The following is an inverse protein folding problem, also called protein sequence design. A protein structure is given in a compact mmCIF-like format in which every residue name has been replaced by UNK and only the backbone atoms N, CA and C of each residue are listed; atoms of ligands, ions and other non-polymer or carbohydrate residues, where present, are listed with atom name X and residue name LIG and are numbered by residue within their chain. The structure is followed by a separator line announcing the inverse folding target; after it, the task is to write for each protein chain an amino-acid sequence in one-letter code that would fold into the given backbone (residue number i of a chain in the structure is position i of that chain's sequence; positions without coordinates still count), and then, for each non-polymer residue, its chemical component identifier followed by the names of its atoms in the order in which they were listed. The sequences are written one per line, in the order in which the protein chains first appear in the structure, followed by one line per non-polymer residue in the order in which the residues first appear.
data_IF_199803537042
#
_entry.id   IF_199803537042
#
_cell.length_a   1.000
_cell.length_b   1.000
_cell.length_c   1.000
_cell.angle_alpha   90.00
_cell.angle_beta   90.00
_cell.angle_gamma   90.00
#
_symmetry.space_group_name_H-M   'P 1'
#
loop_
_entity.id
_entity.type
_entity.pdbx_description
1 polymer ?
#
# COMPACT_ATOMS: atom_id res chain seq x y z
N UNK A 1 -0.65 11.73 -5.29
CA UNK A 1 -0.09 9.95 -5.37
C UNK A 1 1.18 10.31 -5.40
N UNK A 2 1.86 9.12 -4.43
CA UNK A 2 3.36 9.38 -3.89
C UNK A 2 3.75 7.68 -5.03
N UNK A 3 4.71 8.24 -5.90
CA UNK A 3 5.23 7.17 -6.70
C UNK A 3 6.81 7.05 -7.16
N UNK A 4 6.79 5.93 -7.67
CA UNK A 4 8.18 5.41 -7.66
C UNK A 4 8.51 4.71 -8.58
N UNK A 5 9.33 4.28 -8.81
CA UNK A 5 9.67 3.20 -9.99
C UNK A 5 10.75 2.28 -9.46
N UNK A 6 10.45 0.74 -9.94
CA UNK A 6 10.77 -0.56 -9.83
C UNK A 6 12.00 -0.95 -9.97
N UNK A 7 13.39 -0.52 -9.00
CA UNK A 7 14.59 -0.76 -9.39
C UNK A 7 14.92 -2.66 -9.44
N UNK A 8 15.47 -2.98 -9.84
CA UNK A 8 15.55 -4.59 -9.98
C UNK A 8 16.94 -4.63 -11.37
N UNK A 9 17.51 -5.94 -10.87
CA UNK A 9 18.62 -6.45 -11.31
C UNK A 9 18.39 -6.70 -12.90
N UNK A 10 16.75 -7.14 -13.05
CA UNK A 10 15.91 -7.85 -14.18
C UNK A 10 16.23 -6.33 -15.39
N UNK A 11 16.69 -5.33 -14.71
CA UNK A 11 16.49 -4.16 -16.31
C UNK A 11 17.70 -3.77 -15.93
N UNK A 12 18.10 -2.30 -16.92
CA UNK A 12 19.03 -1.67 -16.76
C UNK A 12 18.75 -0.97 -15.37
N UNK A 13 19.80 -0.98 -14.33
CA UNK A 13 19.48 -0.97 -12.97
C UNK A 13 20.14 0.73 -12.59
N UNK A 14 21.44 1.04 -13.62
CA UNK A 14 21.17 2.57 -13.83
C UNK A 14 20.20 3.57 -14.17
N UNK A 15 19.43 3.53 -15.25
CA UNK A 15 18.41 3.72 -15.78
C UNK A 15 17.01 3.71 -15.01
N UNK A 16 17.20 2.75 -14.40
CA UNK A 16 16.17 2.80 -13.20
C UNK A 16 16.39 3.78 -11.79
N UNK A 17 17.88 3.68 -11.21
CA UNK A 17 18.27 4.58 -10.30
C UNK A 17 18.07 5.97 -11.05
N UNK A 18 18.47 6.13 -11.80
CA UNK A 18 18.24 7.56 -12.40
C UNK A 18 16.91 8.06 -12.20
N UNK A 19 15.97 7.35 -12.91
CA UNK A 19 14.04 7.86 -12.87
C UNK A 19 13.68 7.98 -11.40
N UNK A 20 14.29 6.99 -10.46
CA UNK A 20 13.87 7.40 -8.92
C UNK A 20 14.62 8.51 -8.22
N UNK A 21 15.65 8.59 -8.58
CA UNK A 21 16.35 9.96 -8.19
C UNK A 21 15.98 11.18 -8.83
N UNK A 22 15.46 11.06 -9.96
CA UNK A 22 15.04 12.22 -10.75
C UNK A 22 13.37 12.20 -9.78
N UNK A 23 12.74 11.72 -10.62
CA UNK A 23 11.62 11.88 -9.34
C UNK A 23 11.28 11.83 -8.17
N UNK A 24 12.31 11.50 -7.02
CA UNK A 24 12.90 12.38 -5.69
C UNK A 24 12.94 13.66 -5.56
N UNK A 25 13.26 14.10 -6.82
CA UNK A 25 13.90 15.93 -6.56
C UNK A 25 11.82 16.28 -7.14
N UNK A 26 11.08 15.16 -7.35
CA UNK A 26 9.72 16.25 -7.72
C UNK A 26 8.62 16.02 -6.40
N UNK A 27 8.19 16.97 -6.05
CA UNK A 27 7.41 17.44 -4.91
C UNK A 27 6.57 18.49 -4.88
N UNK A 28 5.14 18.15 -4.33
CA UNK A 28 4.23 19.04 -4.40
C UNK A 28 2.98 18.66 -3.22
N UNK A 29 1.83 19.74 -2.90
CA UNK A 29 0.84 18.88 -1.97
C UNK A 29 0.11 17.97 -2.74
N UNK A 30 0.23 17.42 -4.05
CA UNK A 30 -0.61 16.73 -4.27
C UNK A 30 0.28 14.90 -4.83
N UNK A 31 1.56 15.57 -4.93
CA UNK A 31 2.26 14.62 -5.45
C UNK A 31 4.07 14.22 -5.32
N UNK A 32 4.51 13.32 -4.38
CA UNK A 32 5.43 12.97 -4.54
C UNK A 32 6.34 12.04 -4.82
N UNK A 33 8.25 11.95 -5.17
CA UNK A 33 8.60 10.90 -5.48
C UNK A 33 8.91 10.17 -4.53
N UNK A 34 9.09 8.82 -4.50
CA UNK A 34 9.94 7.89 -3.74
C UNK A 34 10.68 6.96 -4.30
N UNK A 35 11.71 6.34 -3.89
CA UNK A 35 12.48 5.44 -4.41
C UNK A 35 12.07 4.17 -4.15
N UNK A 36 11.97 3.27 -5.60
CA UNK A 36 11.27 2.17 -5.37
C UNK A 36 12.55 0.89 -5.95
N UNK A 37 12.22 -0.24 -5.16
CA UNK A 37 13.09 -1.68 -5.11
C UNK A 37 11.74 -2.43 -5.48
N UNK A 38 12.28 -3.52 -6.53
CA UNK A 38 11.32 -4.48 -6.35
C UNK A 38 11.64 -5.80 -5.01
N UNK A 39 11.98 -6.57 -4.92
CA UNK A 39 12.30 -7.20 -3.88
C UNK A 39 13.48 -8.23 -3.61
N UNK A 40 14.20 -8.57 -2.32
CA UNK A 40 15.23 -8.67 -2.23
C UNK A 40 16.06 -9.94 -2.92
N UNK A 41 14.94 -10.94 -3.71
CA UNK A 41 15.34 -11.90 -4.40
C UNK A 41 15.85 -11.16 -6.26
N UNK A 42 15.68 -9.79 -6.29
CA UNK A 42 15.89 -9.32 -7.68
C UNK A 42 16.62 -8.55 -7.37
N UNK A 43 17.98 -8.46 -6.35
CA UNK A 43 18.43 -7.44 -6.34
C UNK A 43 19.87 -8.12 -5.72
N UNK A 44 21.02 -7.76 -6.20
CA UNK A 44 22.40 -7.91 -5.88
C UNK A 44 22.50 -7.44 -4.93
N UNK A 45 23.89 -6.97 -3.76
CA UNK A 45 24.68 -6.43 -3.07
C UNK A 45 25.15 -5.57 -3.33
N UNK A 46 25.80 -5.62 -4.64
CA UNK A 46 26.21 -4.16 -5.55
C UNK A 46 24.85 -3.44 -5.51
N UNK A 47 23.82 -3.32 -6.32
CA UNK A 47 22.94 -2.54 -6.12
C UNK A 47 22.39 -2.39 -5.07
N UNK A 48 22.18 -3.05 -4.43
CA UNK A 48 21.60 -2.44 -2.58
C UNK A 48 22.56 -1.39 -1.93
N UNK A 49 24.04 -1.74 -2.44
CA UNK A 49 25.20 -1.14 -2.03
C UNK A 49 25.06 0.72 -2.45
N UNK A 50 25.15 0.37 -3.85
CA UNK A 50 25.10 1.65 -5.17
C UNK A 50 23.54 2.25 -4.88
N UNK A 51 22.65 1.85 -4.78
CA UNK A 51 21.26 2.14 -3.92
C UNK A 51 21.32 2.94 -2.85
N UNK A 52 22.05 2.96 -1.64
CA UNK A 52 22.38 2.76 -0.06
C UNK A 52 23.17 4.48 -0.44
N UNK A 53 24.27 4.33 -1.32
CA UNK A 53 25.15 5.65 -1.15
C UNK A 53 24.76 7.08 -2.13
N UNK A 54 23.53 6.50 -2.74
CA UNK A 54 23.38 7.44 -3.29
C UNK A 54 21.68 8.12 -2.93
N UNK A 55 21.32 7.39 -2.21
CA UNK A 55 19.49 7.38 -1.76
C UNK A 55 19.54 8.83 -0.28
N UNK A 56 21.24 8.79 0.16
CA UNK A 56 20.63 9.98 1.76
C UNK A 56 19.56 9.71 2.99
N UNK A 57 19.92 8.54 2.72
CA UNK A 57 18.75 7.93 3.93
C UNK A 57 16.99 8.58 3.45
N UNK A 58 16.77 8.69 2.06
CA UNK A 58 15.55 9.00 2.02
C UNK A 58 14.87 7.39 2.04
N UNK A 59 13.01 7.50 2.35
CA UNK A 59 12.74 6.23 2.07
C UNK A 59 12.45 5.45 1.32
N UNK A 60 12.59 4.22 1.25
CA UNK A 60 12.14 3.50 0.10
C UNK A 60 10.63 2.61 0.24
N UNK A 61 10.03 2.17 -1.24
CA UNK A 61 9.42 0.94 -1.11
C UNK A 61 9.62 0.17 -1.72
N UNK A 62 9.38 -0.95 -1.08
CA UNK A 62 10.26 -2.39 -1.68
C UNK A 62 9.32 -3.94 -1.10
N UNK A 63 9.06 -4.40 -1.98
CA UNK A 63 8.57 -5.77 -1.80
C UNK A 63 9.47 -6.51 -0.51
N UNK A 64 8.61 -6.97 1.00
CA UNK A 64 9.57 -7.96 1.39
C UNK A 64 8.74 -9.25 2.07
N UNK A 65 9.52 -10.48 2.05
CA UNK A 65 8.97 -11.76 2.53
C UNK A 65 7.58 -11.91 1.80
N UNK A 66 7.42 -11.61 0.93
CA UNK A 66 5.86 -11.61 0.41
C UNK A 66 5.51 -13.49 0.52
N UNK A 67 6.96 -13.92 -0.25
CA UNK A 67 6.63 -15.41 0.02
C UNK A 67 7.71 -15.88 1.11
N UNK A 68 7.61 -17.88 1.13
CA UNK A 68 8.96 -17.98 2.22
C UNK A 68 10.07 -18.27 1.04
N UNK A 69 9.94 -18.17 -0.38
CA UNK A 69 11.38 -18.86 -1.23
C UNK A 69 11.95 -16.97 -0.95
N UNK A 70 11.59 -15.73 -0.75
CA UNK A 70 11.97 -14.65 -0.84
C UNK A 70 12.97 -14.69 -0.06
N UNK A 71 12.55 -15.56 1.60
CA UNK A 71 13.40 -15.39 2.69
C UNK A 71 14.50 -17.02 2.60
N UNK A 72 14.14 -17.87 1.78
CA UNK A 72 14.94 -19.12 1.60
C UNK A 72 16.04 -18.85 0.72
N UNK A 73 15.87 -17.66 -0.14
CA UNK A 73 16.64 -17.38 -1.44
C UNK A 73 17.39 -16.54 -0.79
N UNK A 74 17.31 -15.37 0.29
CA UNK A 74 17.96 -14.17 0.55
C UNK A 74 18.99 -15.00 1.59
N UNK A 75 18.61 -15.60 2.63
CA UNK A 75 19.04 -16.72 3.29
C UNK A 75 20.45 -17.76 2.64
N UNK A 76 20.00 -18.18 1.66
CA UNK A 76 20.76 -19.29 1.06
C UNK A 76 22.22 -18.06 0.02
N UNK A 77 21.69 -16.97 -0.63
CA UNK A 77 22.43 -16.04 -1.48
C UNK A 77 23.52 -15.18 -0.44
N UNK A 78 22.97 -14.84 0.83
CA UNK A 78 23.32 -14.02 1.07
C UNK A 78 23.44 -13.63 2.84
N UNK A 79 23.10 -15.04 3.15
CA UNK A 79 23.44 -15.70 4.92
C UNK A 79 22.36 -14.72 5.65
N UNK A 80 21.41 -14.00 5.33
CA UNK A 80 20.58 -12.78 5.95
C UNK A 80 19.11 -13.06 5.46
N UNK A 81 18.58 -12.99 6.15
CA UNK A 81 16.41 -12.85 6.05
C UNK A 81 16.72 -11.42 5.58
N UNK A 82 15.35 -11.08 4.79
CA UNK A 82 14.98 -10.03 3.93
C UNK A 82 15.37 -8.68 5.06
N UNK A 83 14.36 -8.50 5.61
CA UNK A 83 14.67 -7.42 6.37
C UNK A 83 16.31 -7.55 6.96
N UNK A 84 16.61 -8.07 7.48
CA UNK A 84 18.10 -8.32 8.08
C UNK A 84 19.05 -7.37 7.21
N UNK A 85 19.22 -7.69 5.63
CA UNK A 85 19.62 -7.67 4.21
C UNK A 85 19.50 -6.33 4.10
N UNK A 86 18.17 -5.69 4.10
CA UNK A 86 18.24 -4.19 4.17
C UNK A 86 18.45 -3.47 5.23
N UNK A 87 18.68 -3.91 6.46
CA UNK A 87 19.23 -3.19 7.26
C UNK A 87 20.32 -3.36 7.29
N UNK A 88 21.27 -4.27 7.11
CA UNK A 88 22.86 -4.35 6.82
C UNK A 88 23.23 -2.78 6.20
N UNK A 89 22.28 -2.91 4.76
CA UNK A 89 22.47 -2.06 4.19
C UNK A 89 22.22 -0.25 4.38
N UNK A 90 21.54 -0.50 5.20
CA UNK A 90 20.78 1.02 6.07
C UNK A 90 19.54 1.98 5.36
N UNK A 91 18.85 0.57 4.17
CA UNK A 91 18.00 1.12 3.86
C UNK A 91 16.27 0.99 4.44
N UNK A 92 16.52 0.95 5.77
CA UNK A 92 15.12 0.81 6.20
C UNK A 92 15.30 2.16 6.98
N UNK A 93 14.78 3.34 6.34
CA UNK A 93 14.70 4.65 6.80
C UNK A 93 13.14 4.73 7.36
N UNK A 94 13.15 5.64 8.47
CA UNK A 94 11.75 6.45 8.88
C UNK A 94 10.97 6.94 7.21
N UNK A 95 9.58 6.47 7.57
CA UNK A 95 8.77 6.48 6.49
C UNK A 95 8.72 5.45 5.18
N UNK A 96 9.84 4.69 5.25
CA UNK A 96 9.60 3.78 4.25
C UNK A 96 8.27 2.68 4.03
N UNK A 97 8.26 2.38 3.25
CA UNK A 97 6.70 1.34 2.76
C UNK A 97 7.42 -0.20 2.93
N UNK A 98 6.87 -1.41 3.42
CA UNK A 98 7.24 -2.26 3.26
C UNK A 98 6.11 -3.10 2.27
N UNK A 99 6.27 -3.35 1.67
CA UNK A 99 4.97 -4.38 0.97
C UNK A 99 5.27 -6.11 1.27
N UNK A 100 3.82 -5.90 1.90
CA UNK A 100 3.54 -8.13 2.05
C UNK A 100 3.71 -8.11 3.84
N UNK A 101 4.94 -8.17 3.74
CA UNK A 101 5.55 -9.03 5.21
C UNK A 101 5.09 -10.06 5.72
N UNK A 102 5.02 -11.27 4.70
CA UNK A 102 3.89 -12.31 5.54
C UNK A 102 4.73 -13.29 6.23
N UNK A 103 5.81 -13.51 5.90
CA UNK A 103 6.87 -14.37 6.58
C UNK A 103 8.21 -13.96 7.17
N UNK A 104 7.91 -13.13 7.74
CA UNK A 104 8.67 -12.62 9.05
C UNK A 104 8.98 -13.40 10.28
N UNK A 105 10.16 -13.25 10.83
CA UNK A 105 10.01 -14.17 11.95
C UNK A 105 10.21 -12.98 13.44
N UNK A 106 10.29 -13.17 14.19
CA UNK A 106 10.33 -12.49 15.49
C UNK A 106 11.84 -11.44 15.76
N UNK A 107 12.67 -11.56 15.44
CA UNK A 107 13.86 -11.06 14.76
C UNK A 107 13.94 -9.53 13.96
N UNK A 108 12.91 -9.94 12.90
CA UNK A 108 12.82 -8.87 11.70
C UNK A 108 11.80 -8.39 12.34
N UNK A 109 10.98 -8.27 13.18
CA UNK A 109 9.64 -7.56 13.61
C UNK A 109 10.37 -7.05 14.76
N UNK A 110 11.40 -7.32 15.56
CA UNK A 110 12.00 -6.34 16.39
C UNK A 110 12.96 -5.65 15.40
N UNK A 111 13.58 -5.21 14.71
CA UNK A 111 14.43 -4.85 13.90
C UNK A 111 12.94 -3.71 13.30
N UNK A 112 12.06 -4.35 12.53
CA UNK A 112 10.93 -2.92 12.37
C UNK A 112 10.58 -1.98 13.71
N UNK A 113 10.01 -2.82 14.52
CA UNK A 113 9.59 -2.12 15.70
C UNK A 113 10.85 -0.72 15.66
N UNK A 114 11.52 -0.53 15.97
CA UNK A 114 12.96 0.21 16.46
C UNK A 114 12.74 1.25 15.01
N UNK A 115 12.19 1.17 14.06
CA UNK A 115 11.85 1.87 13.16
C UNK A 115 10.82 3.24 12.82
N UNK A 116 10.98 3.81 12.27
CA UNK A 116 9.19 4.33 11.63
C UNK A 116 8.24 3.96 10.24
N UNK A 117 9.26 3.02 9.97
CA UNK A 117 8.55 2.17 9.00
C UNK A 117 6.73 2.11 9.09
N UNK A 118 6.50 1.75 7.52
CA UNK A 118 4.91 1.43 7.29
C UNK A 118 4.82 0.05 6.91
N UNK A 119 4.21 -1.04 7.09
CA UNK A 119 4.14 -1.70 6.30
C UNK A 119 2.80 -1.87 5.51
N UNK A 120 2.87 -2.29 4.35
CA UNK A 120 1.47 -2.48 3.47
C UNK A 120 0.74 -4.08 3.64
N UNK A 121 -0.42 -4.00 4.34
CA UNK A 121 -1.25 -5.62 4.06
C UNK A 121 -1.49 -6.00 3.00
N UNK A 122 -1.06 -6.90 1.81
CA UNK A 122 -1.67 -6.66 0.97
C UNK A 122 -2.99 -8.04 0.46
N UNK A 123 -3.61 -8.55 1.75
CA UNK A 123 -4.02 -9.76 1.79
C UNK A 123 -4.77 -10.01 1.19
N UNK A 124 -5.37 -9.24 0.49
CA UNK A 124 -6.09 -9.60 -0.82
C UNK A 124 -5.09 -10.43 -2.42
N UNK A 125 -3.90 -9.94 -2.53
CA UNK A 125 -2.86 -10.30 -3.19
C UNK A 125 -2.07 -10.91 -2.28
N UNK A 126 -1.91 -11.67 -1.28
CA UNK A 126 -1.62 -12.51 -0.91
C UNK A 126 -2.23 -14.08 -0.65
N UNK A 127 -3.67 -13.84 -0.57
CA UNK A 127 -4.81 -14.97 -0.75
C UNK A 127 -4.48 -15.36 -1.80
N UNK A 128 -4.48 -14.38 -3.38
CA UNK A 128 -4.53 -14.69 -4.67
C UNK A 128 -3.53 -15.57 -5.20
N UNK A 129 -2.17 -14.94 -4.92
CA UNK A 129 -1.11 -15.47 -5.32
C UNK A 129 -0.89 -17.13 -3.90
N UNK A 130 -1.90 -17.16 -3.07
CA UNK A 130 -1.20 -18.40 -2.18
C UNK A 130 -0.37 -18.65 -1.52
N UNK A 131 0.54 -17.32 -1.01
CA UNK A 131 1.28 -17.04 -0.07
C UNK A 131 1.12 -16.93 1.41
N UNK A 132 0.25 -16.84 1.70
CA UNK A 132 -0.53 -16.75 3.36
C UNK A 132 -1.20 -15.35 3.80
N UNK A 133 -0.85 -15.11 4.71
CA UNK A 133 -1.35 -14.19 5.47
C UNK A 133 -0.52 -13.42 6.63
N UNK A 134 -0.24 -12.22 6.75
CA UNK A 134 0.74 -11.74 8.17
C UNK A 134 -0.32 -11.57 9.27
N UNK A 135 0.07 -12.02 10.10
CA UNK A 135 -0.66 -11.59 11.29
C UNK A 135 -0.56 -10.88 12.19
N UNK A 136 -1.44 -9.83 12.45
CA UNK A 136 -1.73 -8.50 12.58
C UNK A 136 -1.43 -8.09 14.44
N UNK A 137 -1.67 -9.11 14.94
CA UNK A 137 -0.89 -8.90 16.07
C UNK A 137 -0.01 -8.78 16.55
N UNK A 138 1.06 -9.06 16.01
CA UNK A 138 2.15 -9.07 15.83
C UNK A 138 2.93 -8.03 15.78
N UNK A 139 2.34 -7.07 14.71
CA UNK A 139 2.85 -5.95 14.07
C UNK A 139 2.32 -5.06 15.34
N UNK A 140 0.70 -5.03 15.93
CA UNK A 140 0.74 -4.35 16.85
C UNK A 140 0.82 -4.33 17.99
N UNK A 141 1.53 -5.84 18.64
CA UNK A 141 2.12 -5.66 19.89
C UNK A 141 3.71 -4.77 19.70
N UNK A 142 4.15 -4.79 18.77
CA UNK A 142 5.45 -4.09 18.55
C UNK A 142 5.28 -2.32 18.04
N UNK A 143 3.97 -1.99 17.80
CA UNK A 143 3.80 -0.65 17.28
C UNK A 143 4.17 -0.26 16.01
N UNK A 144 4.13 -1.49 15.65
CA UNK A 144 4.41 -1.27 13.98
C UNK A 144 3.42 -0.71 12.86
N UNK A 145 3.95 0.17 12.10
CA UNK A 145 1.85 0.98 11.61
C UNK A 145 1.93 0.13 10.30
N UNK A 146 0.67 -0.24 10.19
CA UNK A 146 0.03 -1.00 8.80
C UNK A 146 -0.74 0.21 8.90
N UNK A 147 -0.85 -0.36 7.10
CA UNK A 147 -1.20 0.52 5.89
C UNK A 147 -2.00 -0.95 4.94
N UNK A 148 -3.33 -0.53 4.43
CA UNK A 148 -3.49 -1.19 3.39
C UNK A 148 -3.22 -1.22 2.16
N UNK A 149 -2.92 -1.88 1.13
CA UNK A 149 -2.54 -1.81 0.17
C UNK A 149 -3.47 -3.11 -1.25
N UNK A 150 -3.37 -2.58 -2.04
CA UNK A 150 -4.54 -3.90 -3.12
C UNK A 150 -3.54 -4.73 -3.98
N UNK A 151 -2.07 -3.82 -3.92
CA UNK A 151 -1.29 -4.43 -4.94
C UNK A 151 -1.58 -4.70 -6.61
N UNK A 152 -2.35 -4.10 -6.89
CA UNK A 152 -2.87 -3.44 -8.40
C UNK A 152 -4.10 -4.75 -8.58
N UNK A 153 -4.50 -5.46 -8.03
CA UNK A 153 -5.68 -6.36 -8.04
C UNK A 153 -7.03 -5.86 -8.48
N UNK A 154 -7.04 -4.18 -8.46
CA UNK A 154 -7.90 -3.42 -8.35
C UNK A 154 -8.14 -1.77 -8.12
N UNK A 155 -9.08 -1.71 -8.13
CA UNK A 155 -9.48 -0.05 -8.39
C UNK A 155 -9.39 0.54 -7.04
N UNK A 156 -10.00 -0.28 -5.88
CA UNK A 156 -10.56 0.84 -4.57
C UNK A 156 -9.47 -0.30 -3.44
N UNK A 157 -9.78 0.00 -2.35
CA UNK A 157 -9.51 -0.45 -1.44
C UNK A 157 -9.83 -1.10 -0.36
N UNK A 158 -11.64 -1.08 -0.77
CA UNK A 158 -12.57 -1.66 0.55
C UNK A 158 -12.81 -3.21 0.90
N UNK A 159 -12.78 -3.68 -0.20
CA UNK A 159 -12.45 -5.16 -0.72
C UNK A 159 -11.49 -5.47 0.20
N UNK A 160 -10.23 -4.55 0.05
CA UNK A 160 -8.70 -5.44 0.84
C UNK A 160 -9.04 -5.02 2.48
N UNK A 161 -9.73 -3.99 3.04
CA UNK A 161 -10.57 -3.61 4.90
C UNK A 161 -11.01 -4.82 4.80
N UNK A 162 -12.24 -5.53 4.27
CA UNK A 162 -12.72 -6.38 4.10
C UNK A 162 -11.89 -7.50 4.25
N UNK A 163 -11.38 -7.99 3.59
CA UNK A 163 -10.65 -8.84 3.84
C UNK A 163 -9.58 -9.23 5.23
N UNK A 164 -8.89 -7.84 4.93
CA UNK A 164 -8.56 -8.03 6.06
C UNK A 164 -9.38 -8.44 7.76
N UNK A 165 -10.10 -7.32 7.98
CA UNK A 165 -11.28 -7.76 9.06
C UNK A 165 -11.12 -8.95 9.00
N UNK A 166 -11.92 -9.88 8.12
CA UNK A 166 -12.09 -11.28 7.76
C UNK A 166 -10.84 -12.28 7.98
N UNK A 167 -9.35 -11.90 7.55
CA UNK A 167 -8.61 -12.93 7.87
C UNK A 167 -8.03 -12.52 9.04
N UNK A 168 -8.06 -11.59 9.66
CA UNK A 168 -7.41 -11.62 11.22
C UNK A 168 -8.31 -12.20 11.90
N UNK A 169 -9.18 -11.88 11.78
CA UNK A 169 -10.37 -12.85 12.40
C UNK A 169 -10.42 -14.34 12.63
N UNK A 170 -10.33 -15.14 10.96
CA UNK A 170 -10.25 -16.36 10.80
C UNK A 170 -8.88 -16.89 11.19
N UNK A 171 -7.64 -16.61 11.14
CA UNK A 171 -6.29 -16.67 11.45
C UNK A 171 -5.80 -17.10 13.11
N UNK A 172 -7.04 -16.30 13.90
CA UNK A 172 -7.01 -16.72 15.06
C UNK A 172 -8.22 -17.69 15.61
N UNK A 173 -8.94 -17.63 14.83
CA UNK A 173 -10.29 -18.57 15.31
C UNK A 173 -11.12 -17.87 15.92
N UNK A 174 -10.98 -16.38 16.19
CA UNK A 174 -12.15 -15.33 17.18
C UNK A 174 -11.87 -14.37 16.90
N UNK A 175 -13.66 -14.20 16.98
CA UNK A 175 -14.15 -12.72 16.39
C UNK A 175 -13.75 -11.17 17.23
N UNK A 176 -13.13 -11.08 18.26
CA UNK A 176 -12.72 -10.48 19.24
C UNK A 176 -11.30 -9.66 19.04
N UNK A 177 -10.29 -10.57 18.23
CA UNK A 177 -9.20 -9.94 18.03
C UNK A 177 -8.60 -8.94 16.86
N UNK A 178 -9.90 -8.71 16.12
CA UNK A 178 -9.69 -7.75 15.08
C UNK A 178 -10.75 -6.98 15.19
N UNK A 179 -10.53 -5.67 15.38
CA UNK A 179 -12.07 -5.01 15.17
C UNK A 179 -12.21 -3.65 14.83
N UNK A 180 -13.04 -3.02 14.94
CA UNK A 180 -13.09 -1.72 13.86
C UNK A 180 -12.29 -0.55 14.64
N UNK A 181 -12.11 -0.57 15.85
CA UNK A 181 -10.56 0.13 16.64
C UNK A 181 -9.69 -0.20 15.92
N UNK A 182 -9.10 -1.43 15.36
CA UNK A 182 -7.86 -1.82 14.34
C UNK A 182 -7.96 -1.16 13.49
N UNK A 183 -9.16 -1.19 12.39
CA UNK A 183 -9.59 -0.49 11.11
C UNK A 183 -9.16 0.76 10.57
N UNK A 184 -9.65 1.29 11.76
CA UNK A 184 -9.30 3.02 12.22
C UNK A 184 -8.14 3.35 11.64
N UNK A 185 -7.41 2.66 13.19
CA UNK A 185 -5.87 2.78 13.29
C UNK A 185 -5.18 2.41 12.21
N UNK A 186 -5.44 2.05 11.71
CA UNK A 186 -4.74 1.75 9.81
C UNK A 186 -4.94 2.53 9.05
N UNK A 187 -6.35 3.16 8.87
CA UNK A 187 -7.00 4.11 8.35
C UNK A 187 -6.08 5.46 9.05
N UNK A 188 -6.08 5.53 10.17
CA UNK A 188 -5.26 7.04 9.98
C UNK A 188 -3.58 6.88 10.14
N UNK A 189 -3.05 5.58 10.52
CA UNK A 189 -1.70 5.49 9.97
C UNK A 189 -1.16 5.70 8.28
N UNK A 190 -2.54 5.04 7.36
CA UNK A 190 -2.73 5.73 5.72
C UNK A 190 -2.56 7.22 5.77
N UNK A 191 -3.45 7.91 6.76
CA UNK A 191 -3.49 9.63 6.10
C UNK A 191 -2.12 9.65 7.31
N UNK A 192 -1.27 9.48 8.41
CA UNK A 192 -0.59 9.68 8.64
C UNK A 192 0.80 9.46 7.29
N UNK A 193 0.98 8.05 7.25
CA UNK A 193 2.13 7.81 5.74
C UNK A 193 1.89 9.14 4.96
N UNK A 194 0.74 9.30 4.24
CA UNK A 194 0.71 10.25 3.22
C UNK A 194 0.72 12.43 3.80
N UNK A 195 0.47 11.96 4.71
CA UNK A 195 0.44 13.02 5.26
C UNK A 195 1.83 13.77 5.69
N UNK A 196 2.81 13.00 5.86
CA UNK A 196 4.34 13.25 6.19
C UNK A 196 5.01 13.22 4.70
N UNK A 197 4.97 12.30 4.14
CA UNK A 197 5.49 12.52 2.86
C UNK A 197 4.93 13.78 1.98
N UNK A 198 3.63 14.19 1.96
CA UNK A 198 3.41 15.11 1.06
C UNK A 198 3.38 16.30 1.73
N UNK A 199 3.87 16.38 3.05
CA UNK A 199 3.75 17.64 3.95
C UNK A 199 2.07 18.28 3.85
N UNK A 200 1.03 17.64 4.57
CA UNK A 200 -0.33 18.32 4.17
C UNK A 200 -0.74 17.55 5.55
N UNK A 201 -1.91 18.19 5.58
CA UNK A 201 -2.97 16.82 6.45
C UNK A 201 -4.35 17.17 5.67
N UNK A 202 -4.55 15.46 5.96
CA UNK A 202 -5.65 14.80 4.91
C UNK A 202 -6.34 14.09 6.09
N UNK A 203 -7.70 13.37 5.94
CA UNK A 203 -8.40 12.31 6.47
C UNK A 203 -8.70 12.51 7.53
N UNK A 204 -9.35 13.93 7.62
CA UNK A 204 -10.16 14.88 8.94
C UNK A 204 -11.31 15.93 8.17
N UNK A 205 -12.16 15.81 8.09
CA UNK A 205 -13.26 17.07 8.42
C UNK A 205 -12.85 17.77 9.19
N UNK A 206 -12.30 19.15 9.38
CA UNK A 206 -11.37 20.10 9.97
C UNK A 206 -10.67 21.01 9.38
N UNK A 207 -11.17 22.63 10.12
CA UNK A 207 -9.89 23.71 9.63
C UNK A 207 -8.62 23.02 9.73
N UNK A 208 -8.08 23.83 8.16
CA UNK A 208 -6.21 23.34 7.78
C UNK A 208 -6.29 21.87 7.17
N UNK A 209 -7.34 20.96 6.75
CA UNK A 209 -6.95 19.53 6.64
C UNK A 209 -7.35 20.32 4.82
N UNK A 210 -6.93 19.18 4.19
CA UNK A 210 -7.46 18.98 2.51
C UNK A 210 -9.02 18.92 2.32
N UNK A 211 -9.60 18.89 1.35
CA UNK A 211 -10.82 19.21 1.64
C UNK A 211 -10.95 18.01 0.52
N UNK A 212 -10.43 16.83 0.77
CA UNK A 212 -10.51 15.34 -0.15
C UNK A 212 -12.08 14.50 0.86
N UNK A 213 -13.03 14.23 -0.08
CA UNK A 213 -13.97 13.78 0.52
C UNK A 213 -14.72 12.89 -1.18
N UNK A 214 -15.43 11.70 0.18
CA UNK A 214 -15.69 11.01 -0.89
C UNK A 214 -17.10 10.90 -0.49
N UNK A 215 -18.07 10.56 -1.21
CA UNK A 215 -19.89 10.86 -0.78
C UNK A 215 -20.11 9.66 -1.50
N UNK A 216 -21.35 8.95 -0.84
CA UNK A 216 -21.79 7.62 -1.05
C UNK A 216 -23.52 7.96 -1.00
N UNK A 217 -23.71 7.03 -2.07
CA UNK A 217 -25.07 6.43 -2.32
C UNK A 217 -25.60 5.57 -1.06
N UNK A 218 -26.01 5.59 0.09
CA UNK A 218 -26.45 4.56 1.17
C UNK A 218 -27.67 4.18 1.13
N UNK A 219 -28.78 3.40 1.04
CA UNK A 219 -30.25 2.90 1.17
C UNK A 219 -29.90 1.93 2.20
N UNK A 220 -30.07 2.90 3.36
CA UNK A 220 -30.58 2.45 4.54
C UNK A 220 -31.87 1.75 5.15
N UNK A 221 -31.56 0.36 5.18
CA UNK A 221 -32.68 -0.38 5.47
C UNK A 221 -32.78 -0.40 6.68
N UNK A 222 -31.59 -0.48 7.78
CA UNK A 222 -31.81 -0.85 9.49
C UNK A 222 -31.22 0.73 9.71
N UNK A 223 -31.88 1.24 11.19
CA UNK A 223 -31.66 2.60 11.51
C UNK A 223 -30.16 2.55 11.41
N UNK A 224 -29.64 3.91 11.23
CA UNK A 224 -28.46 4.02 11.67
C UNK A 224 -28.27 4.87 12.52
N UNK A 225 -26.78 4.70 13.89
CA UNK A 225 -27.09 5.43 15.13
C UNK A 225 -25.15 5.75 15.61
N UNK A 226 -24.84 6.29 16.45
CA UNK A 226 -23.76 6.13 16.81
C UNK A 226 -22.87 4.91 17.08
N UNK A 227 -23.79 4.21 17.58
CA UNK A 227 -23.04 2.50 18.08
C UNK A 227 -22.72 1.80 16.69
N UNK A 228 -23.65 2.07 15.65
CA UNK A 228 -23.97 1.35 15.09
C UNK A 228 -23.20 1.37 13.08
N UNK A 229 -22.90 3.08 13.27
CA UNK A 229 -22.58 3.93 11.96
C UNK A 229 -21.24 2.94 11.32
N UNK A 230 -20.40 2.19 12.33
CA UNK A 230 -18.81 2.09 11.61
C UNK A 230 -19.76 0.19 10.78
N UNK A 231 -20.65 -0.18 11.41
CA UNK A 231 -20.99 -1.79 10.92
C UNK A 231 -21.62 -1.06 9.71
N UNK A 232 -22.45 -0.05 9.36
CA UNK A 232 -23.17 0.67 8.42
C UNK A 232 -21.91 0.67 6.79
N UNK A 233 -21.06 1.48 7.32
CA UNK A 233 -19.84 1.63 6.43
C UNK A 233 -18.60 0.64 6.26
N UNK A 234 -18.95 -0.49 7.17
CA UNK A 234 -18.27 -1.48 6.81
C UNK A 234 -18.47 -2.98 6.08
N UNK A 235 -20.19 -3.24 7.12
CA UNK A 235 -20.81 -4.31 6.17
C UNK A 235 -21.51 -3.94 5.10
N UNK A 236 -22.06 -2.58 4.77
CA UNK A 236 -22.84 -1.75 3.73
C UNK A 236 -22.42 -1.30 2.67
N UNK A 237 -21.50 0.27 2.90
CA UNK A 237 -20.85 0.58 2.07
C UNK A 237 -19.64 0.43 1.47
N UNK A 238 -18.39 -0.34 2.28
CA UNK A 238 -17.42 -1.22 1.59
C UNK A 238 -18.14 -2.50 0.89
N UNK A 239 -19.00 -3.16 1.22
CA UNK A 239 -19.61 -4.29 0.52
C UNK A 239 -19.46 -4.45 -1.01
N UNK A 240 -20.64 -3.02 -1.10
CA UNK A 240 -21.07 -2.37 -2.48
C UNK A 240 -20.97 -0.70 -2.20
N UNK A 241 -19.88 -0.32 -2.83
CA UNK A 241 -19.73 1.02 -2.65
C UNK A 241 -20.52 1.77 -3.95
N UNK A 242 -21.30 2.45 -3.60
CA UNK A 242 -21.95 3.00 -4.90
C UNK A 242 -21.37 4.63 -4.64
N UNK A 243 -20.38 5.38 -5.36
CA UNK A 243 -19.78 6.40 -4.96
C UNK A 243 -20.76 7.05 -5.95
N UNK A 244 -21.01 8.89 -5.72
CA UNK A 244 -21.91 9.90 -5.50
C UNK A 244 -20.96 10.85 -6.57
N UNK A 245 -20.44 11.18 -5.29
CA UNK A 245 -19.22 12.46 -5.20
C UNK A 245 -17.79 11.72 -4.87
N UNK A 246 -16.84 12.56 -5.54
CA UNK A 246 -15.15 12.75 -5.30
C UNK A 246 -15.14 14.05 -5.70
N UNK A 247 -14.07 14.69 -4.35
CA UNK A 247 -13.81 15.90 -4.12
C UNK A 247 -12.03 16.09 -4.10
N UNK A 248 -11.26 16.08 -4.81
CA UNK A 248 -9.56 16.70 -4.18
C UNK A 248 -9.62 17.95 -4.51
N UNK A 249 -9.23 18.33 -2.92
CA UNK A 249 -8.74 19.55 -2.74
C UNK A 249 -9.71 20.83 -3.10
N UNK A 250 -11.04 20.94 -2.33
CA UNK A 250 -12.13 21.07 -3.13
C UNK A 250 -12.73 21.51 -4.38
N UNK A 251 -11.77 20.32 -5.27
CA UNK A 251 -12.68 20.61 -6.79
C UNK A 251 -13.36 18.52 -6.89
N UNK A 252 -14.43 19.08 -7.37
CA UNK A 252 -15.07 17.79 -7.57
C UNK A 252 -14.42 17.31 -9.03
N UNK A 253 -13.82 15.83 -9.09
CA UNK A 253 -13.26 15.14 -9.63
C UNK A 253 -14.59 14.26 -10.30
N UNK A 254 -15.46 13.86 -9.18
CA UNK A 254 -16.66 12.84 -9.68
C UNK A 254 -18.12 14.27 -9.42
N UNK A 255 -19.36 14.02 -9.93
CA UNK A 255 -20.47 14.52 -9.54
C UNK A 255 -21.09 13.90 -9.74
N UNK A 256 -22.29 13.57 -9.12
CA UNK A 256 -23.46 12.66 -9.30
C UNK A 256 -23.61 11.53 -10.09
N UNK A 257 -22.40 10.80 -9.92
CA UNK A 257 -22.46 9.28 -10.85
C UNK A 257 -21.23 10.12 -11.85
N UNK A 258 -20.67 11.12 -12.03
CA UNK A 258 -20.15 11.36 -13.22
C UNK A 258 -18.99 11.42 -13.30
N UNK A 259 -17.67 11.19 -13.88
CA UNK A 259 -15.99 11.21 -13.88
C UNK A 259 -15.80 13.03 -14.81
N UNK A 260 -15.50 13.53 -14.25
CA UNK A 260 -15.02 15.00 -14.82
C UNK A 260 -13.85 15.01 -14.35
N UNK A 261 -12.75 15.90 -15.81
CA UNK A 261 -13.28 15.83 -16.39
C UNK A 261 -13.24 14.44 -17.96
N UNK A 262 -13.38 13.57 -17.32
CA UNK A 262 -12.99 12.48 -18.71
C UNK A 262 -14.51 11.74 -19.58
N UNK A 263 -14.38 11.99 -20.25
CA UNK A 263 -15.20 10.68 -21.10
C UNK A 263 -14.96 9.36 -21.00
N UNK A 264 -15.42 8.76 -19.81
CA UNK A 264 -15.28 7.42 -19.32
C UNK A 264 -15.24 6.52 -20.51
N UNK A 265 -16.14 6.46 -21.46
CA UNK A 265 -16.44 5.80 -22.85
C UNK A 265 -15.41 5.86 -23.65
N UNK A 266 -14.85 6.95 -24.50
CA UNK A 266 -13.63 7.04 -24.74
C UNK A 266 -12.58 6.24 -23.99
N UNK A 267 -12.49 6.42 -23.00
CA UNK A 267 -11.12 6.01 -22.07
C UNK A 267 -11.29 4.26 -22.15
N UNK A 268 -12.66 3.90 -21.80
CA UNK A 268 -12.91 2.18 -22.06
C UNK A 268 -12.56 1.85 -23.49
N UNK A 269 -12.88 2.28 -24.53
CA UNK A 269 -12.66 1.86 -25.99
C UNK A 269 -11.61 2.16 -26.03
N UNK A 270 -10.43 2.90 -25.67
CA UNK A 270 -8.56 2.83 -25.89
C UNK A 270 -8.26 1.93 -24.92
N UNK A 271 -9.04 1.86 -23.73
CA UNK A 271 -8.38 0.53 -23.03
C UNK A 271 -8.42 -0.79 -23.54
N UNK A 272 -9.62 -0.74 -24.38
CA UNK A 272 -10.10 -2.40 -24.95
C UNK A 272 -9.32 -2.33 -26.73
N UNK A 273 -8.67 -1.01 -27.32
CA UNK A 273 -7.73 -1.16 -28.07
C UNK A 273 -6.18 -1.52 -27.53
N UNK A 274 -5.92 -0.81 -26.45
CA UNK A 274 -4.75 -1.82 -25.71
C UNK A 274 -4.61 -3.00 -25.66
N UNK A 275 -5.78 -3.42 -24.80
CA UNK A 275 -5.70 -4.04 -24.58
C UNK A 275 -5.64 -5.62 -25.63
N UNK A 276 -6.39 -5.63 -26.41
CA UNK A 276 -6.40 -5.85 -27.91
C UNK A 276 -4.99 -6.31 -28.53
N UNK A 277 -4.16 -5.08 -28.30
CA UNK A 277 -3.18 -5.09 -29.34
C UNK A 277 -1.79 -6.02 -28.31
N UNK A 278 -2.20 -5.97 -27.13
CA UNK A 278 -1.10 -7.05 -26.09
C UNK A 278 -1.62 -8.34 -26.29
N UNK A 279 -3.09 -8.51 -25.96
CA UNK A 279 -3.06 -10.02 -26.36
C UNK A 279 -2.56 -10.45 -27.55
N UNK A 280 -2.74 -9.65 -29.03
CA UNK A 280 -2.16 -10.55 -30.25
C UNK A 280 -0.52 -10.64 -30.46
N UNK A 281 -0.16 -9.63 -29.77
CA UNK A 281 1.35 -9.93 -29.36
C UNK A 281 1.74 -10.89 -27.99
N UNK A 282 1.31 -11.49 -27.26
CA UNK A 282 1.44 -12.22 -25.94
C UNK A 282 1.04 -13.63 -26.92
N UNK A 283 0.07 -13.71 -27.70
CA UNK A 283 -0.48 -15.35 -28.32
C UNK A 283 0.33 -15.60 -29.82
N UNK A 284 1.13 -14.30 -30.43
CA UNK A 284 2.56 -14.98 -31.13
C UNK A 284 3.58 -15.29 -30.67
#
# INVERSE_FOLDING_TARGET
GIFCFETSDRFNVDEAIDENLEFLGRRSEKSAGMFGLHASLSLSDETLKRVSDLLNGHPIHVHVAESVEDEEDSLKRYGRRVVERFEDFGLLTDHSILAHCVHLNEDELDILSKKDVFVAFNVSSNMNNGVGLPDYSKFKRRNIKIVVGNDGLGYGVFRDYMNLFFTQRYLKGDPKVFTFKDVMEIIDNSYDLVGRILGIKVGRIKEGYKADLVAFEYDEFTEMDEENVFSHVFFGIFDSPRISDVMVDGKFIMKDGKIIPLDERKVFEEALRVSRNLWKRLME
#
